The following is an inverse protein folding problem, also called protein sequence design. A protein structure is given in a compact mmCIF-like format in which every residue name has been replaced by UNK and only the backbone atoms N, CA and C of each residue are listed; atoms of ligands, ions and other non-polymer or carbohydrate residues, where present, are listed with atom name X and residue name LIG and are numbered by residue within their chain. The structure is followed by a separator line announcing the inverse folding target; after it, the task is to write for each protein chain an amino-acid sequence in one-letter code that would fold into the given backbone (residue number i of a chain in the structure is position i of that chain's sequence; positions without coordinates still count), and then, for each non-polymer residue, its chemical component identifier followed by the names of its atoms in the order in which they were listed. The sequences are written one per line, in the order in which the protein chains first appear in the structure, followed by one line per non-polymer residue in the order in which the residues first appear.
data_IF_287906576967
#
_entry.id   IF_287906576967
#
_cell.length_a   1.000
_cell.length_b   1.000
_cell.length_c   1.000
_cell.angle_alpha   90.00
_cell.angle_beta   90.00
_cell.angle_gamma   90.00
#
_symmetry.space_group_name_H-M   'P 1'
#
loop_
_entity.id
_entity.type
_entity.pdbx_description
1 polymer ?
#
# COMPACT_ATOMS: atom_id res chain seq x y z
N UNK A 1 -11.00 3.66 -73.11
CA UNK A 1 -10.82 3.04 -71.70
C UNK A 1 -12.07 2.98 -70.76
N UNK A 2 -12.78 1.84 -71.21
CA UNK A 2 -14.37 2.17 -70.11
C UNK A 2 -13.94 1.85 -68.20
N UNK A 3 -14.19 2.72 -67.70
CA UNK A 3 -13.95 2.40 -66.44
C UNK A 3 -15.43 1.26 -66.19
N UNK A 4 -15.09 -0.18 -65.74
CA UNK A 4 -16.45 -0.93 -65.61
C UNK A 4 -16.57 -0.31 -64.06
N UNK A 5 -17.88 -0.44 -63.44
CA UNK A 5 -18.68 0.17 -62.52
C UNK A 5 -17.70 -0.53 -61.25
N UNK A 6 -17.44 -1.87 -61.34
CA UNK A 6 -16.70 -3.06 -60.26
C UNK A 6 -15.59 -1.64 -59.65
N UNK A 7 -14.56 -1.47 -60.93
CA UNK A 7 -13.28 -0.37 -60.64
C UNK A 7 -14.02 0.53 -59.63
N UNK A 8 -15.17 1.34 -59.83
CA UNK A 8 -14.90 2.28 -58.92
C UNK A 8 -15.79 2.05 -57.68
N UNK A 9 -16.25 0.90 -57.62
CA UNK A 9 -16.70 0.42 -56.43
C UNK A 9 -15.35 0.03 -55.26
N UNK A 10 -14.35 -0.64 -55.94
CA UNK A 10 -13.49 -0.79 -55.78
C UNK A 10 -12.45 -0.03 -54.67
N UNK A 11 -12.50 1.26 -55.87
CA UNK A 11 -11.98 2.98 -55.42
C UNK A 11 -12.79 3.34 -54.04
N UNK A 12 -14.05 3.22 -54.50
CA UNK A 12 -14.92 3.66 -53.04
C UNK A 12 -14.18 3.03 -51.77
N UNK A 13 -14.75 1.27 -51.89
CA UNK A 13 -14.07 0.79 -50.93
C UNK A 13 -12.91 0.98 -50.09
N UNK A 14 -11.66 1.43 -51.06
CA UNK A 14 -10.25 1.28 -50.37
C UNK A 14 -10.68 2.96 -50.05
N UNK A 15 -10.99 3.81 -50.22
CA UNK A 15 -11.20 5.20 -49.60
C UNK A 15 -12.14 4.97 -47.72
N UNK A 16 -12.85 3.97 -47.90
CA UNK A 16 -13.38 3.86 -46.89
C UNK A 16 -12.81 3.36 -46.14
N UNK A 17 -12.15 1.98 -46.43
CA UNK A 17 -11.14 1.28 -45.63
C UNK A 17 -9.91 1.96 -44.79
N UNK A 18 -9.35 2.91 -46.08
CA UNK A 18 -8.27 3.90 -45.94
C UNK A 18 -8.96 4.75 -44.60
N UNK A 19 -9.65 5.42 -44.46
CA UNK A 19 -10.80 6.15 -43.56
C UNK A 19 -11.47 5.47 -42.26
N UNK A 20 -11.44 4.22 -42.35
CA UNK A 20 -11.87 3.34 -41.01
C UNK A 20 -10.48 2.92 -40.66
N UNK A 21 -9.08 2.79 -41.34
CA UNK A 21 -8.25 2.49 -40.39
C UNK A 21 -7.57 3.49 -39.67
N UNK A 22 -7.66 4.80 -40.46
CA UNK A 22 -7.20 6.16 -39.60
C UNK A 22 -8.06 6.39 -38.49
N UNK A 23 -9.29 6.30 -38.66
CA UNK A 23 -10.28 6.40 -37.23
C UNK A 23 -9.93 4.90 -36.20
N UNK A 24 -9.50 3.88 -36.51
CA UNK A 24 -9.66 2.95 -35.62
C UNK A 24 -7.97 3.14 -34.90
N UNK A 25 -7.14 3.63 -35.37
CA UNK A 25 -5.83 4.11 -35.19
C UNK A 25 -6.40 5.45 -34.38
N UNK A 26 -6.80 6.60 -34.17
CA UNK A 26 -7.07 7.45 -33.41
C UNK A 26 -7.60 6.97 -32.19
N UNK A 27 -9.01 6.20 -32.75
CA UNK A 27 -9.78 5.82 -31.45
C UNK A 27 -8.81 4.45 -29.95
N UNK A 28 -8.48 3.59 -31.28
CA UNK A 28 -7.50 3.05 -30.00
C UNK A 28 -6.04 4.01 -29.59
N UNK A 29 -5.17 5.11 -29.85
CA UNK A 29 -4.37 5.95 -28.95
C UNK A 29 -5.05 6.52 -27.91
N UNK A 30 -6.43 7.10 -28.59
CA UNK A 30 -7.63 7.48 -27.66
C UNK A 30 -7.63 6.56 -26.11
N UNK A 31 -7.96 5.22 -26.34
CA UNK A 31 -8.41 4.27 -25.93
C UNK A 31 -7.29 3.69 -24.98
N UNK A 32 -5.86 3.48 -25.14
CA UNK A 32 -4.74 3.01 -24.41
C UNK A 32 -4.54 4.58 -23.42
N UNK A 33 -4.46 5.56 -24.07
CA UNK A 33 -4.20 7.26 -23.26
C UNK A 33 -5.12 6.80 -21.76
N UNK A 34 -6.87 6.08 -22.24
CA UNK A 34 -7.88 6.38 -21.51
C UNK A 34 -7.17 5.43 -20.39
N UNK A 35 -6.47 4.01 -20.88
CA UNK A 35 -6.48 2.76 -19.85
C UNK A 35 -5.13 3.29 -19.45
N UNK A 36 -4.44 4.06 -19.52
CA UNK A 36 -2.85 4.04 -19.21
C UNK A 36 -3.66 5.13 -17.68
N UNK A 37 -4.38 6.59 -18.11
CA UNK A 37 -4.93 7.21 -16.95
C UNK A 37 -5.60 6.47 -16.19
N UNK A 38 -6.48 5.08 -15.87
CA UNK A 38 -7.08 4.14 -15.39
C UNK A 38 -6.16 3.27 -14.32
N UNK A 39 -4.74 3.23 -15.29
CA UNK A 39 -4.04 2.21 -14.33
C UNK A 39 -3.06 3.62 -13.22
N UNK A 40 -2.64 4.30 -13.81
CA UNK A 40 -2.56 5.54 -12.77
C UNK A 40 -3.44 6.14 -11.60
N UNK A 41 -4.39 5.80 -11.90
CA UNK A 41 -6.00 5.84 -10.85
C UNK A 41 -5.44 4.63 -9.78
N UNK A 42 -6.04 3.79 -10.44
CA UNK A 42 -5.57 2.60 -9.43
C UNK A 42 -4.43 2.46 -8.83
N UNK A 43 -2.86 3.17 -9.52
CA UNK A 43 -2.38 2.67 -8.00
C UNK A 43 -2.39 4.06 -7.07
N UNK A 44 -2.72 5.01 -7.61
CA UNK A 44 -3.29 6.26 -6.35
C UNK A 44 -4.36 5.67 -5.74
N UNK A 45 -5.10 5.49 -5.67
CA UNK A 45 -6.04 4.59 -4.61
C UNK A 45 -5.67 3.40 -3.81
N UNK A 46 -4.65 2.75 -4.59
CA UNK A 46 -3.69 1.55 -3.52
C UNK A 46 -3.05 2.41 -2.58
N UNK A 47 -2.32 3.32 -3.23
CA UNK A 47 -1.36 4.03 -2.27
C UNK A 47 -2.30 5.15 -1.15
N UNK A 48 -3.57 5.46 -1.75
CA UNK A 48 -4.01 5.97 -0.69
C UNK A 48 -4.77 5.12 0.54
N UNK A 49 -5.22 4.09 -0.04
CA UNK A 49 -5.92 3.13 1.21
C UNK A 49 -4.49 2.46 2.11
N UNK A 50 -3.14 2.24 1.21
CA UNK A 50 -2.27 2.00 2.16
C UNK A 50 -2.33 2.85 3.57
N UNK A 51 -2.12 4.17 3.10
CA UNK A 51 -2.06 5.50 3.95
C UNK A 51 -3.34 5.21 4.96
N UNK A 52 -4.39 5.16 4.58
CA UNK A 52 -5.42 5.66 5.21
C UNK A 52 -5.60 4.05 6.48
N UNK A 53 -4.69 3.15 6.10
CA UNK A 53 -4.42 1.74 6.94
C UNK A 53 -3.30 1.89 8.14
N UNK A 54 -2.56 2.60 7.43
CA UNK A 54 -1.39 2.55 8.51
C UNK A 54 -1.80 3.80 9.19
N UNK A 55 -2.39 4.88 9.35
CA UNK A 55 -2.92 6.28 9.95
C UNK A 55 -3.75 5.60 10.65
N UNK A 56 -4.67 5.23 10.51
CA UNK A 56 -5.93 4.59 11.17
C UNK A 56 -5.21 3.07 12.54
N UNK A 57 -4.81 2.76 12.00
CA UNK A 57 -4.11 1.61 13.11
C UNK A 57 -2.88 2.94 14.01
N UNK A 58 -2.33 3.66 13.60
CA UNK A 58 -1.54 4.56 14.53
C UNK A 58 -2.48 5.65 15.68
N UNK A 59 -3.41 5.76 14.90
CA UNK A 59 -4.41 6.44 15.86
C UNK A 59 -5.16 5.82 16.76
N UNK A 60 -5.48 4.39 16.15
CA UNK A 60 -6.13 3.40 17.51
C UNK A 60 -4.95 3.38 18.58
N UNK A 61 -3.62 3.15 18.24
CA UNK A 61 -2.41 3.01 19.41
C UNK A 61 -2.45 3.93 20.32
N UNK A 62 -2.60 5.12 19.66
CA UNK A 62 -2.24 6.63 20.13
C UNK A 62 -3.39 6.70 21.22
N UNK A 63 -4.99 6.06 20.79
CA UNK A 63 -6.22 6.26 21.56
C UNK A 63 -6.10 5.45 22.81
N UNK A 64 -5.34 4.33 22.15
CA UNK A 64 -4.98 3.11 23.69
C UNK A 64 -4.32 3.80 24.37
N UNK A 65 -3.38 4.43 24.23
CA UNK A 65 -2.04 4.52 24.72
C UNK A 65 -2.39 6.08 25.71
N UNK A 66 -3.34 6.97 25.48
CA UNK A 66 -3.88 7.80 25.96
C UNK A 66 -4.69 7.33 27.32
N UNK A 67 -5.59 6.75 26.93
CA UNK A 67 -6.72 5.94 27.75
C UNK A 67 -5.25 5.34 29.07
N UNK A 68 -4.33 4.31 28.77
CA UNK A 68 -3.62 4.09 29.61
C UNK A 68 -2.95 4.56 30.39
N UNK A 69 -2.74 6.23 30.05
CA UNK A 69 -1.89 6.99 30.88
C UNK A 69 -1.96 6.93 32.74
N UNK A 70 -2.94 7.19 32.84
CA UNK A 70 -3.47 7.18 34.44
C UNK A 70 -3.16 5.83 34.94
N UNK A 71 -3.45 4.67 34.60
CA UNK A 71 -3.19 3.01 35.17
C UNK A 71 -1.97 3.28 35.45
N UNK A 72 -0.96 3.77 33.92
CA UNK A 72 0.48 3.77 34.02
C UNK A 72 1.19 4.23 35.32
N UNK A 73 0.48 5.61 34.90
CA UNK A 73 1.02 6.21 36.48
C UNK A 73 0.78 5.78 38.05
N UNK A 74 -0.37 4.85 38.05
CA UNK A 74 -0.40 4.70 39.31
C UNK A 74 -0.56 3.43 40.07
N UNK A 75 0.37 2.06 38.07
CA UNK A 75 0.84 1.31 38.54
C UNK A 75 2.32 1.35 39.03
N UNK A 76 2.85 2.63 38.28
CA UNK A 76 4.80 3.03 38.75
C UNK A 76 4.65 3.51 40.16
N UNK A 77 3.77 4.19 40.83
CA UNK A 77 3.23 4.37 42.10
C UNK A 77 2.96 3.80 43.03
N UNK A 78 2.74 2.49 42.49
CA UNK A 78 2.09 1.22 43.16
C UNK A 78 1.21 1.86 44.60
N UNK A 79 0.37 2.14 43.24
CA UNK A 79 -1.22 2.91 43.38
C UNK A 79 -2.56 2.17 42.99
N UNK A 80 -2.08 1.19 42.48
CA UNK A 80 -3.14 0.28 41.52
C UNK A 80 -4.25 -0.29 42.19
N UNK A 81 -5.20 -0.51 42.08
CA UNK A 81 -6.22 -1.44 42.69
C UNK A 81 -5.98 -2.27 42.01
N UNK A 82 -6.69 -4.11 42.44
CA UNK A 82 -6.95 -5.06 41.52
C UNK A 82 -7.69 -4.93 40.45
N UNK A 83 -8.79 -4.15 40.65
CA UNK A 83 -9.77 -3.83 39.41
C UNK A 83 -9.12 -2.91 38.50
N UNK A 84 -8.36 -1.88 38.48
CA UNK A 84 -7.55 -0.87 38.02
C UNK A 84 -6.36 -1.88 36.90
N UNK A 85 -6.06 -2.90 37.89
CA UNK A 85 -4.30 -3.62 36.99
C UNK A 85 -5.19 -5.09 36.23
N UNK A 86 -6.74 -4.94 36.39
CA UNK A 86 -7.03 -6.06 35.31
C UNK A 86 -7.23 -5.39 34.78
N UNK A 87 -7.85 -4.09 34.37
CA UNK A 87 -8.52 -2.82 33.42
C UNK A 87 -7.01 -2.88 32.56
N UNK A 88 -5.97 -2.45 33.32
CA UNK A 88 -4.70 -2.20 32.61
C UNK A 88 -4.17 -3.25 31.66
N UNK A 89 -4.29 -4.51 32.28
CA UNK A 89 -3.83 -5.72 31.39
C UNK A 89 -4.72 -5.63 30.02
N UNK A 90 -6.33 -5.37 30.33
CA UNK A 90 -7.33 -5.90 29.24
C UNK A 90 -6.49 -4.46 28.30
N UNK A 91 -6.21 -2.95 28.51
CA UNK A 91 -6.01 -2.59 27.64
C UNK A 91 -4.24 -2.68 27.17
N UNK A 92 -3.41 -3.39 27.52
CA UNK A 92 -1.90 -3.70 26.90
C UNK A 92 -2.36 -4.84 26.31
N UNK A 93 -3.32 -5.49 26.24
CA UNK A 93 -3.73 -6.81 25.32
C UNK A 93 -4.06 -5.70 23.88
N UNK A 94 -4.89 -4.97 24.17
CA UNK A 94 -5.88 -4.08 23.26
C UNK A 94 -4.47 -3.36 22.45
N UNK A 95 -3.70 -2.81 22.97
CA UNK A 95 -2.42 -2.17 22.31
C UNK A 95 -1.75 -3.11 21.85
N UNK A 96 -1.17 -4.00 22.02
CA UNK A 96 -0.20 -5.30 21.60
C UNK A 96 -1.23 -6.06 20.40
N UNK A 97 -2.66 -6.01 20.24
CA UNK A 97 -3.23 -6.03 19.23
C UNK A 97 -2.82 -5.07 17.96
N UNK A 98 -3.43 -3.74 18.11
CA UNK A 98 -3.25 -2.97 17.24
C UNK A 98 -2.00 -2.68 17.18
N UNK A 99 -1.17 -2.74 18.04
CA UNK A 99 0.34 -2.78 17.11
C UNK A 99 0.45 -4.08 16.29
N UNK A 100 0.06 -5.37 16.37
CA UNK A 100 0.25 -6.14 15.75
C UNK A 100 -0.89 -5.69 13.96
N UNK A 101 -1.58 -5.20 13.98
CA UNK A 101 -2.17 -4.64 13.27
C UNK A 101 -1.66 -3.68 12.30
N UNK A 102 -1.26 -2.41 13.06
CA UNK A 102 0.01 -2.11 12.44
C UNK A 102 0.76 -2.37 11.44
N UNK A 103 1.33 -3.88 12.23
CA UNK A 103 2.80 -4.58 11.25
C UNK A 103 2.12 -5.08 10.41
N UNK A 104 0.99 -5.78 10.24
CA UNK A 104 0.45 -6.45 9.40
C UNK A 104 0.10 -5.40 7.82
N UNK A 105 -0.18 -3.97 8.25
CA UNK A 105 -0.25 -3.15 7.35
C UNK A 105 0.80 -2.92 6.47
N UNK A 106 1.71 -2.64 7.57
CA UNK A 106 3.04 -2.07 6.36
C UNK A 106 3.55 -3.74 5.92
N UNK A 107 3.28 -5.03 6.31
CA UNK A 107 4.10 -6.02 5.74
C UNK A 107 2.86 -6.43 4.14
N UNK A 108 1.81 -5.81 4.53
CA UNK A 108 1.26 -5.83 3.43
C UNK A 108 1.16 -4.36 2.25
N UNK A 109 1.00 -3.42 2.66
CA UNK A 109 1.51 -2.80 2.04
C UNK A 109 3.58 -2.92 1.06
N UNK A 110 4.43 -3.59 1.84
CA UNK A 110 5.23 -4.27 1.30
C UNK A 110 5.30 -5.04 0.31
N UNK A 111 4.05 -5.93 0.62
CA UNK A 111 3.80 -7.23 -0.56
C UNK A 111 3.45 -6.58 -1.69
N UNK A 112 2.32 -5.48 -1.70
CA UNK A 112 2.09 -4.38 -2.85
C UNK A 112 3.58 -4.15 -3.27
N UNK A 113 4.37 -3.15 -2.22
CA UNK A 113 5.60 -2.82 -3.11
C UNK A 113 5.98 -3.83 -3.98
N UNK A 114 6.45 -5.22 -3.16
CA UNK A 114 7.35 -6.25 -4.26
C UNK A 114 6.69 -6.81 -5.71
N UNK A 115 4.90 -6.53 -5.47
CA UNK A 115 4.01 -7.08 -6.78
C UNK A 115 4.14 -6.01 -7.81
N UNK A 116 5.13 -4.56 -7.63
CA UNK A 116 4.23 -3.54 -8.19
C UNK A 116 2.92 -2.66 -8.07
N UNK A 117 2.62 -3.28 -7.93
CA UNK A 117 1.05 -2.43 -7.50
C UNK A 117 1.13 -0.96 -6.92
N UNK A 118 2.43 -0.44 -6.69
CA UNK A 118 2.49 0.58 -6.17
C UNK A 118 3.67 1.44 -6.73
N UNK A 119 4.15 2.70 -7.32
CA UNK A 119 5.20 3.16 -7.21
C UNK A 119 6.13 3.12 -6.59
N UNK A 120 7.14 2.27 -6.80
CA UNK A 120 8.03 2.07 -6.02
C UNK A 120 9.12 3.13 -5.71
N UNK A 121 9.26 4.17 -6.35
CA UNK A 121 10.42 5.57 -6.22
C UNK A 121 9.51 5.91 -4.69
N UNK A 122 8.06 6.35 -5.41
CA UNK A 122 7.30 7.44 -4.28
C UNK A 122 7.07 6.23 -2.71
N UNK A 123 6.88 5.38 -2.98
CA UNK A 123 6.57 4.24 -1.80
C UNK A 123 7.54 4.74 -0.79
N UNK A 124 9.06 4.12 -1.69
CA UNK A 124 10.28 3.89 -0.63
C UNK A 124 10.63 5.12 -0.32
N UNK A 125 10.35 6.46 -1.13
CA UNK A 125 10.44 7.93 -0.21
C UNK A 125 9.46 8.10 0.72
N UNK A 126 8.77 7.43 0.91
CA UNK A 126 7.30 7.99 1.99
C UNK A 126 7.60 6.94 3.16
N UNK A 127 7.80 5.62 3.17
CA UNK A 127 7.81 4.78 3.82
C UNK A 127 9.35 4.03 4.70
N UNK A 128 10.44 4.40 3.62
CA UNK A 128 11.56 3.95 3.98
C UNK A 128 12.28 3.99 5.39
N UNK A 129 11.96 5.41 6.29
CA UNK A 129 12.42 5.83 7.48
C UNK A 129 10.98 4.78 8.41
N UNK A 130 10.14 4.83 8.04
CA UNK A 130 9.26 4.26 9.52
C UNK A 130 8.87 2.95 9.54
N UNK A 131 9.43 1.96 7.83
CA UNK A 131 9.78 0.50 8.18
C UNK A 131 11.14 0.27 8.56
N UNK A 132 12.22 1.20 9.13
CA UNK A 132 13.58 0.94 9.56
C UNK A 132 12.89 1.49 10.67
N UNK A 133 12.61 2.02 11.47
CA UNK A 133 11.91 2.78 12.31
C UNK A 133 11.05 1.13 12.95
N UNK A 134 10.49 0.84 12.58
CA UNK A 134 9.73 -0.54 12.77
C UNK A 134 10.56 -2.02 13.24
N UNK A 135 11.29 -2.06 12.29
CA UNK A 135 12.37 -3.17 12.29
C UNK A 135 13.31 -3.30 13.42
N UNK A 136 14.22 -1.98 13.35
CA UNK A 136 15.05 -1.33 14.51
C UNK A 136 14.15 -1.35 15.72
N UNK A 137 13.01 -0.78 16.38
CA UNK A 137 12.41 -1.29 17.47
C UNK A 137 12.68 -2.44 18.30
N UNK A 138 13.82 -2.28 19.19
CA UNK A 138 13.78 -3.34 20.41
C UNK A 138 12.65 -3.83 20.98
N UNK A 139 11.53 -2.94 21.52
CA UNK A 139 10.40 -3.85 21.50
C UNK A 139 9.17 -4.70 20.71
N UNK A 140 9.73 -4.33 19.48
CA UNK A 140 9.33 -5.19 18.41
C UNK A 140 9.86 -6.28 17.36
N UNK A 141 11.25 -6.90 18.34
CA UNK A 141 12.03 -7.67 17.53
C UNK A 141 12.10 -8.79 17.79
N UNK A 142 10.95 -9.39 18.32
CA UNK A 142 10.49 -10.88 18.28
C UNK A 142 9.86 -10.87 16.89
N UNK A 143 8.99 -10.31 16.49
CA UNK A 143 8.23 -10.26 15.06
C UNK A 143 9.41 -9.98 14.06
N UNK A 144 10.41 -9.40 13.86
CA UNK A 144 11.17 -9.26 13.04
C UNK A 144 12.81 -10.25 12.78
N UNK A 145 12.31 -11.37 13.43
CA UNK A 145 13.51 -12.32 13.28
C UNK A 145 13.78 -12.74 11.96
N UNK A 146 14.32 -12.49 11.44
CA UNK A 146 14.89 -12.92 9.52
C UNK A 146 14.57 -14.85 9.44
N UNK A 147 15.15 -15.54 10.44
CA UNK A 147 14.84 -16.88 10.41
C UNK A 147 13.07 -16.99 10.59
N UNK A 148 12.75 -16.66 11.49
CA UNK A 148 11.51 -17.23 12.29
C UNK A 148 10.16 -16.52 11.86
N UNK A 149 10.23 -15.42 11.74
CA UNK A 149 9.29 -14.10 11.10
C UNK A 149 8.37 -14.47 10.08
N UNK A 150 7.03 -14.59 9.93
CA UNK A 150 6.00 -14.54 9.37
C UNK A 150 6.10 -13.13 8.47
N UNK A 151 6.58 -12.29 8.73
CA UNK A 151 6.69 -11.01 8.07
C UNK A 151 7.51 -10.86 7.06
N UNK A 152 7.54 -11.27 6.29
CA UNK A 152 8.83 -11.61 5.14
C UNK A 152 8.66 -10.47 4.15
N UNK A 153 7.63 -9.87 3.60
CA UNK A 153 7.87 -8.89 2.82
C UNK A 153 7.90 -7.92 3.56
N UNK A 154 7.91 -7.10 4.81
CA UNK A 154 8.10 -6.01 5.16
C UNK A 154 10.69 -6.13 5.10
N UNK A 155 10.18 -7.40 5.46
CA UNK A 155 11.51 -7.43 6.02
C UNK A 155 12.83 -7.87 4.93
N UNK A 156 12.26 -8.29 3.31
CA UNK A 156 12.44 -8.46 2.31
C UNK A 156 12.50 -6.80 1.70
N UNK A 157 12.11 -5.91 1.84
CA UNK A 157 11.73 -4.61 1.14
C UNK A 157 12.65 -3.77 2.25
N UNK A 158 12.91 -3.98 3.48
CA UNK A 158 14.36 -3.41 4.47
C UNK A 158 15.11 -4.13 3.81
N UNK A 159 15.67 -4.96 3.43
CA UNK A 159 17.25 -5.80 3.13
C UNK A 159 17.42 -4.77 1.87
N UNK A 160 16.60 -4.88 1.07
CA UNK A 160 15.99 -4.32 -0.80
C UNK A 160 16.64 -2.93 -0.28
N UNK A 161 16.61 -1.93 0.97
CA UNK A 161 16.81 -0.45 0.93
C UNK A 161 18.26 -0.70 1.00
N UNK A 162 18.63 -0.76 2.57
CA UNK A 162 19.72 -1.27 3.38
C UNK A 162 20.73 -2.04 2.84
N UNK A 163 20.61 -2.77 1.79
CA UNK A 163 21.86 -3.29 1.37
C UNK A 163 22.19 -2.74 0.35
N UNK A 164 21.50 -1.69 -0.54
CA UNK A 164 21.84 -0.67 -1.49
C UNK A 164 22.38 0.41 -1.31
N UNK A 165 22.99 0.25 0.10
CA UNK A 165 23.88 1.52 0.63
C UNK A 165 25.35 0.72 1.19
#
# INVERSE_FOLDING_TARGET
MDLKSSDIISLISLIIAIGSAYFAKSSSKQANRIAQENLNLQHGMVELEISQSIEGAKSGINEISMVMVPYVVKETGESLTSEEAAILGLYRKNFNAATQTLINYYDSACSKYIDGKVDKIRFKKTYKTEIRKLIENETLKEYFNPLTSSYKPILNVYSEWENLE
#
